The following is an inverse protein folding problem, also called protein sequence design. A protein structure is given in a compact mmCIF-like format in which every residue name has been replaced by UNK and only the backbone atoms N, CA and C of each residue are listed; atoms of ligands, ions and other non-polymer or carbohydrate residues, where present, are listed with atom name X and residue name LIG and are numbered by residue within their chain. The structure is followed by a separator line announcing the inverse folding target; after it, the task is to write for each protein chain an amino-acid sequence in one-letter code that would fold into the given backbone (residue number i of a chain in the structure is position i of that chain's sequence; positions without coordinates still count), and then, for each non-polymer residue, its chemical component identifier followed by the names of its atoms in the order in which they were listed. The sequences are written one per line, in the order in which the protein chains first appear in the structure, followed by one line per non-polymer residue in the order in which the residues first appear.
data_IF_270690925260
#
_entry.id   IF_270690925260
#
_cell.length_a   1.000
_cell.length_b   1.000
_cell.length_c   1.000
_cell.angle_alpha   90.00
_cell.angle_beta   90.00
_cell.angle_gamma   90.00
#
_symmetry.space_group_name_H-M   'P 1'
#
loop_
_entity.id
_entity.type
_entity.pdbx_description
1 polymer ?
#
# COMPACT_ATOMS: atom_id res chain seq x y z
N UNK A 1 -17.36 -0.30 -5.69
CA UNK A 1 -16.33 -1.34 -5.06
C UNK A 1 -15.35 -1.20 -6.71
N UNK A 2 -14.04 -1.46 -6.02
CA UNK A 2 -13.26 -1.71 -6.92
C UNK A 2 -13.58 -3.07 -7.45
N UNK A 3 -12.95 -2.92 -8.79
CA UNK A 3 -12.76 -4.86 -9.21
C UNK A 3 -11.91 -5.61 -8.61
N UNK A 4 -12.37 -6.94 -8.06
CA UNK A 4 -12.03 -7.86 -7.27
C UNK A 4 -10.36 -8.38 -7.90
N UNK A 5 -10.58 -8.32 -9.50
CA UNK A 5 -9.52 -8.60 -10.57
C UNK A 5 -8.35 -7.78 -10.48
N UNK A 6 -8.86 -6.04 -10.14
CA UNK A 6 -7.75 -5.06 -10.07
C UNK A 6 -6.88 -4.72 -8.66
N UNK A 7 -7.58 -5.31 -7.77
CA UNK A 7 -6.94 -4.99 -6.42
C UNK A 7 -5.45 -4.76 -5.80
N UNK A 8 -5.49 -5.81 -6.41
CA UNK A 8 -3.80 -6.21 -6.03
C UNK A 8 -2.88 -6.79 -7.40
N UNK A 9 -3.45 -6.00 -9.07
CA UNK A 9 -2.46 -5.88 -9.75
C UNK A 9 -1.09 -5.29 -9.41
N UNK A 10 0.09 -5.62 -10.19
CA UNK A 10 1.15 -5.55 -9.79
C UNK A 10 1.67 -4.56 -11.81
N UNK A 11 2.67 -3.31 -11.38
CA UNK A 11 3.05 -2.95 -12.61
C UNK A 11 4.05 -3.59 -12.61
N UNK A 12 5.42 -3.12 -13.43
CA UNK A 12 6.54 -4.01 -14.36
C UNK A 12 7.86 -3.82 -12.54
N UNK A 13 7.30 -3.22 -11.72
CA UNK A 13 8.47 -3.38 -10.58
C UNK A 13 8.05 -4.07 -9.42
N UNK A 14 6.59 -4.61 -9.34
CA UNK A 14 6.09 -5.52 -8.72
C UNK A 14 5.20 -4.85 -7.45
N UNK A 15 4.93 -2.77 -7.60
CA UNK A 15 4.47 -2.32 -7.10
C UNK A 15 3.00 -2.12 -7.35
N UNK A 16 2.19 -3.05 -5.90
CA UNK A 16 0.63 -3.23 -6.07
C UNK A 16 0.00 -1.58 -5.71
N UNK A 17 -1.35 -1.37 -6.13
CA UNK A 17 -1.84 -0.46 -5.92
C UNK A 17 -1.33 0.31 -4.31
N UNK A 18 -1.71 -0.53 -3.23
CA UNK A 18 -1.79 -0.42 -2.04
C UNK A 18 0.07 0.01 -1.44
N UNK A 19 1.52 -0.77 -2.02
CA UNK A 19 2.43 -0.30 -2.14
C UNK A 19 2.58 1.37 -3.12
N UNK A 20 2.11 1.70 -3.65
CA UNK A 20 1.93 2.63 -4.72
C UNK A 20 1.49 3.82 -3.44
N UNK A 21 0.15 3.54 -2.83
CA UNK A 21 -0.15 4.42 -2.00
C UNK A 21 0.60 5.02 -0.32
N UNK A 22 0.90 3.92 -0.34
CA UNK A 22 1.89 3.67 0.96
C UNK A 22 3.27 4.30 0.90
N UNK A 23 3.71 4.63 -0.32
CA UNK A 23 5.37 5.30 -0.90
C UNK A 23 4.38 6.96 -1.25
N UNK A 24 3.23 7.06 -1.34
CA UNK A 24 3.09 8.73 -1.64
C UNK A 24 1.70 8.74 -0.47
N UNK A 25 2.35 8.46 0.89
CA UNK A 25 1.92 8.95 2.14
C UNK A 25 0.20 9.14 1.86
N UNK A 26 -0.56 8.14 1.24
CA UNK A 26 -2.12 8.80 1.19
C UNK A 26 -2.64 7.70 1.57
N UNK A 27 -3.11 8.34 3.02
CA UNK A 27 -3.63 7.91 4.57
C UNK A 27 -5.02 7.38 3.80
N UNK A 28 -5.64 8.34 3.18
CA UNK A 28 -7.26 7.71 2.94
C UNK A 28 -7.23 6.80 1.61
N UNK A 29 -6.30 7.13 1.00
CA UNK A 29 -6.04 5.56 -0.41
C UNK A 29 -6.07 4.47 -0.01
N UNK A 30 -4.72 4.29 0.96
CA UNK A 30 -5.21 3.38 1.89
C UNK A 30 -5.59 2.77 2.83
N UNK A 31 -6.72 3.29 3.44
CA UNK A 31 -7.76 3.36 4.36
C UNK A 31 -8.78 2.24 3.00
N UNK A 32 -9.27 3.26 2.33
CA UNK A 32 -10.30 2.61 0.88
C UNK A 32 -9.79 1.08 0.63
N UNK A 33 -8.33 1.28 0.11
CA UNK A 33 -7.90 -0.27 -0.17
C UNK A 33 -8.47 -1.14 0.75
N UNK A 34 -7.60 -1.06 2.30
CA UNK A 34 -7.81 -1.83 3.03
C UNK A 34 -9.16 -2.16 3.32
N UNK A 35 -10.20 -1.62 3.42
CA UNK A 35 -11.61 -1.45 3.52
C UNK A 35 -12.46 -2.38 2.29
N UNK A 36 -11.08 -2.56 1.04
CA UNK A 36 -11.76 -3.45 0.09
C UNK A 36 -11.09 -4.87 0.16
N UNK A 37 -10.26 -4.94 1.09
CA UNK A 37 -9.54 -5.94 1.06
C UNK A 37 -8.20 -6.64 0.14
N UNK A 38 -7.42 -5.51 0.13
CA UNK A 38 -6.15 -5.51 -0.76
C UNK A 38 -5.09 -6.44 -0.22
N UNK A 39 -4.40 -6.79 -0.58
CA UNK A 39 -3.18 -7.81 0.10
C UNK A 39 -2.36 -6.82 0.48
N UNK A 40 -2.07 -6.53 1.95
CA UNK A 40 -1.33 -5.60 2.53
C UNK A 40 0.36 -5.95 3.14
N UNK A 41 0.17 -7.30 2.70
CA UNK A 41 1.31 -8.05 2.95
C UNK A 41 2.33 -8.51 1.38
N UNK A 42 2.04 -7.80 0.19
CA UNK A 42 2.55 -7.63 -0.97
C UNK A 42 3.54 -7.03 -0.81
N UNK A 43 4.95 -7.83 -1.59
CA UNK A 43 5.96 -7.04 -1.91
C UNK A 43 6.09 -6.50 -2.98
N UNK A 44 7.11 -5.54 -3.29
CA UNK A 44 7.71 -5.65 -4.86
C UNK A 44 8.47 -6.68 -5.35
N UNK A 45 9.07 -6.30 -6.34
CA UNK A 45 10.04 -7.31 -6.79
C UNK A 45 11.47 -7.47 -6.23
N UNK A 46 11.81 -6.43 -5.16
CA UNK A 46 12.47 -6.61 -4.13
C UNK A 46 12.76 -7.04 -3.07
N UNK A 47 11.61 -7.21 -3.21
CA UNK A 47 10.64 -7.75 -1.48
C UNK A 47 10.41 -6.72 -0.75
N UNK A 48 10.15 -5.65 -1.11
CA UNK A 48 10.11 -4.47 0.45
C UNK A 48 8.36 -4.66 0.28
N UNK A 49 8.71 -4.87 1.53
CA UNK A 49 7.16 -4.52 2.35
C UNK A 49 6.57 -3.00 2.23
N UNK A 50 5.10 -2.79 2.25
CA UNK A 50 4.89 -1.47 2.62
C UNK A 50 5.46 -0.50 3.53
N UNK A 51 5.53 -1.32 4.81
CA UNK A 51 5.97 -0.55 5.95
C UNK A 51 7.88 -0.53 5.28
N UNK A 52 8.67 -0.94 4.69
CA UNK A 52 9.54 -0.68 4.02
C UNK A 52 9.66 0.43 3.20
N UNK A 53 8.77 -0.03 2.36
CA UNK A 53 8.59 1.58 1.40
C UNK A 53 8.22 2.77 1.71
N UNK A 54 7.39 2.87 3.05
CA UNK A 54 6.63 3.97 3.93
C UNK A 54 7.83 4.43 4.58
N UNK A 55 9.14 3.70 5.19
CA UNK A 55 9.41 4.52 6.38
C UNK A 55 11.03 4.70 5.21
N UNK A 56 11.27 4.18 4.08
CA UNK A 56 12.24 4.66 3.10
C UNK A 56 11.82 6.38 2.56
N UNK A 57 10.22 6.13 2.40
CA UNK A 57 9.49 7.37 1.34
C UNK A 57 8.86 8.32 2.81
N UNK A 58 9.40 8.27 4.02
CA UNK A 58 8.37 8.94 5.14
C UNK A 58 7.57 9.54 5.16
N UNK A 59 6.73 7.85 4.39
CA UNK A 59 5.26 7.87 4.37
C UNK A 59 4.47 7.93 6.18
N UNK A 60 4.73 9.25 7.04
CA UNK A 60 4.45 9.46 8.49
C UNK A 60 3.05 9.15 8.59
N UNK A 61 2.36 9.78 7.58
CA UNK A 61 0.70 9.46 7.81
C UNK A 61 0.07 8.37 8.16
N UNK A 62 0.66 7.46 7.66
CA UNK A 62 0.02 5.99 7.04
C UNK A 62 1.04 4.88 7.96
N UNK A 63 2.09 5.50 8.07
CA UNK A 63 3.14 4.51 8.90
C UNK A 63 2.73 5.14 10.95
N UNK A 64 2.30 6.26 10.98
CA UNK A 64 1.56 7.03 12.46
C UNK A 64 0.02 6.32 12.78
N UNK A 65 -0.21 5.60 11.86
CA UNK A 65 -1.85 4.89 12.34
C UNK A 65 -1.78 4.20 13.29
N UNK A 66 -1.83 5.19 14.78
CA UNK A 66 -1.90 4.38 16.20
C UNK A 66 -3.69 4.58 16.47
N UNK A 67 -4.41 3.84 16.32
CA UNK A 67 -5.84 3.96 16.85
C UNK A 67 -5.90 4.60 18.20
N UNK A 68 -6.56 5.60 18.29
CA UNK A 68 -6.63 6.31 19.86
C UNK A 68 -7.76 5.46 20.82
#
# INVERSE_FOLDING_TARGET
MLKPDCIDEKDKSGMSAFLCAVSLDALDTVKMLVENKTDILATDFDGRTAVFIGAERQAISVLKVQFY
#
